data_IF_074888426941
#
_entry.id   IF_074888426941
#
_cell.length_a   1.000
_cell.length_b   1.000
_cell.length_c   1.000
_cell.angle_alpha   90.00
_cell.angle_beta   90.00
_cell.angle_gamma   90.00
#
_symmetry.space_group_name_H-M   'P 1'
#
loop_
_entity.id
_entity.type
_entity.pdbx_description
1 polymer ?
#
# COMPACT_ATOMS: atom_id res chain seq x y z
N UNK A 1 -11.18 -19.67 -10.22
CA UNK A 1 -9.70 -19.63 -10.57
C UNK A 1 -9.64 -17.73 -9.47
N UNK A 2 -8.27 -18.37 -8.75
CA UNK A 2 -8.65 -16.96 -8.12
C UNK A 2 -7.96 -16.04 -8.59
N UNK A 3 -8.26 -14.74 -7.84
CA UNK A 3 -8.23 -12.92 -9.11
C UNK A 3 -6.71 -12.31 -7.95
N UNK A 4 -7.12 -13.02 -6.57
CA UNK A 4 -5.86 -12.13 -6.10
C UNK A 4 -4.32 -12.97 -5.57
N UNK A 5 -4.46 -14.09 -6.47
CA UNK A 5 -3.21 -14.91 -6.57
C UNK A 5 -1.91 -13.98 -7.04
N UNK A 6 -0.58 -13.96 -5.83
CA UNK A 6 0.39 -13.34 -5.83
C UNK A 6 1.04 -12.83 -7.49
N UNK A 7 0.96 -14.05 -8.45
CA UNK A 7 1.30 -14.06 -9.24
C UNK A 7 0.64 -13.35 -10.62
N UNK A 8 -0.31 -13.62 -10.25
CA UNK A 8 -1.86 -13.13 -11.51
C UNK A 8 -1.49 -11.55 -11.39
N UNK A 9 -1.79 -11.02 -9.80
CA UNK A 9 -2.10 -9.81 -9.55
C UNK A 9 -0.69 -9.12 -9.70
N UNK A 10 0.13 -9.42 -9.23
CA UNK A 10 1.26 -8.74 -9.51
C UNK A 10 1.56 -8.26 -11.37
N UNK A 11 1.53 -9.71 -11.84
CA UNK A 11 1.29 -9.66 -13.25
C UNK A 11 1.02 -8.74 -13.93
N UNK A 12 -0.69 -8.57 -13.46
CA UNK A 12 -1.54 -7.80 -13.76
C UNK A 12 -1.31 -5.89 -13.89
N UNK A 13 -0.72 -6.01 -12.33
CA UNK A 13 0.06 -4.24 -12.47
C UNK A 13 1.18 -3.92 -12.78
N UNK A 14 1.99 -4.69 -13.13
CA UNK A 14 3.59 -4.73 -13.75
C UNK A 14 3.31 -4.47 -15.18
N UNK A 15 2.31 -5.30 -15.68
CA UNK A 15 2.07 -5.13 -17.63
C UNK A 15 1.40 -4.09 -17.71
N UNK A 16 0.45 -3.76 -16.85
CA UNK A 16 -0.25 -2.55 -17.28
C UNK A 16 0.58 -1.00 -16.94
N UNK A 17 1.67 -0.81 -15.70
CA UNK A 17 2.42 -0.30 -15.50
C UNK A 17 2.95 0.08 -16.74
N UNK A 18 3.81 -0.96 -16.96
CA UNK A 18 4.97 -1.12 -18.21
C UNK A 18 4.22 -0.20 -19.72
N UNK A 19 2.83 -1.23 -19.72
CA UNK A 19 2.20 -0.62 -21.24
C UNK A 19 2.19 0.33 -20.98
N UNK A 20 1.63 1.30 -19.95
CA UNK A 20 1.10 2.48 -20.28
C UNK A 20 2.55 3.54 -20.29
N UNK A 21 3.70 3.26 -19.66
CA UNK A 21 4.91 3.77 -19.78
C UNK A 21 5.14 4.00 -20.78
N UNK A 22 4.77 2.74 -21.83
CA UNK A 22 5.59 3.02 -23.60
C UNK A 22 4.53 3.45 -24.36
N UNK A 23 3.49 3.48 -23.93
CA UNK A 23 2.54 4.54 -24.69
C UNK A 23 3.12 6.03 -24.82
N UNK A 24 4.16 6.40 -23.81
CA UNK A 24 4.52 7.38 -24.10
C UNK A 24 3.95 9.04 -24.02
N UNK A 25 2.87 9.12 -23.78
CA UNK A 25 1.93 9.72 -24.01
C UNK A 25 2.01 11.23 -23.62
N UNK A 26 2.99 11.74 -22.93
CA UNK A 26 3.95 12.96 -22.00
C UNK A 26 5.57 13.18 -22.85
N UNK A 27 5.46 14.72 -23.02
CA UNK A 27 6.56 15.21 -23.67
C UNK A 27 7.91 14.87 -22.68
N UNK A 28 7.49 14.66 -21.39
CA UNK A 28 8.29 14.44 -20.37
C UNK A 28 8.77 12.85 -20.35
N UNK A 29 8.28 12.02 -21.03
CA UNK A 29 9.01 10.77 -21.24
C UNK A 29 9.92 10.75 -22.43
N UNK A 30 10.90 9.73 -22.26
CA UNK A 30 11.83 9.56 -23.40
C UNK A 30 12.12 8.05 -23.54
N UNK A 31 12.56 7.57 -24.73
CA UNK A 31 13.12 6.31 -25.00
C UNK A 31 13.81 5.56 -24.51
N UNK A 32 13.82 4.38 -24.05
CA UNK A 32 14.87 4.14 -22.98
C UNK A 32 15.63 2.89 -24.05
N UNK A 33 16.88 2.77 -23.80
CA UNK A 33 18.30 2.08 -24.17
C UNK A 33 17.54 0.79 -24.28
N UNK A 34 18.18 -0.26 -24.41
CA UNK A 34 17.75 -1.84 -24.21
C UNK A 34 18.27 -2.06 -22.90
N UNK A 35 19.83 -1.57 -22.49
CA UNK A 35 20.28 -2.12 -21.30
C UNK A 35 18.87 -1.32 -19.81
N UNK A 36 18.43 -0.23 -20.26
CA UNK A 36 17.23 0.40 -19.24
C UNK A 36 16.09 -0.84 -18.78
N UNK A 37 15.53 -0.75 -20.72
CA UNK A 37 14.50 -1.92 -20.64
C UNK A 37 14.61 -3.49 -20.41
N UNK A 38 16.14 -3.59 -19.80
CA UNK A 38 16.64 -4.93 -19.35
C UNK A 38 15.94 -4.84 -17.72
N UNK A 39 16.79 -4.17 -17.04
CA UNK A 39 16.82 -3.88 -15.92
C UNK A 39 15.35 -3.46 -15.19
N UNK A 40 14.61 -2.83 -15.79
CA UNK A 40 13.30 -2.52 -15.28
C UNK A 40 12.60 -3.83 -15.37
N UNK A 41 12.67 -4.70 -16.60
CA UNK A 41 12.20 -6.16 -16.62
C UNK A 41 12.64 -7.30 -15.95
N UNK A 42 13.61 -6.56 -14.99
CA UNK A 42 14.56 -8.02 -14.09
C UNK A 42 13.64 -7.97 -12.79
N UNK A 43 13.05 -6.89 -12.03
CA UNK A 43 12.36 -6.78 -11.18
C UNK A 43 11.02 -7.57 -11.11
N UNK A 44 9.92 -7.22 -12.04
CA UNK A 44 9.12 -8.01 -12.42
C UNK A 44 9.06 -9.93 -13.02
N UNK A 45 10.21 -10.30 -13.37
CA UNK A 45 10.69 -11.44 -13.88
C UNK A 45 10.84 -12.45 -12.85
N UNK A 46 11.63 -11.38 -11.89
CA UNK A 46 12.31 -12.30 -10.85
C UNK A 46 11.01 -12.80 -9.59
N UNK A 47 10.17 -11.66 -9.47
CA UNK A 47 8.89 -11.90 -8.52
C UNK A 47 8.29 -13.26 -9.04
N UNK A 48 7.96 -13.24 -10.47
CA UNK A 48 7.01 -14.38 -11.15
C UNK A 48 7.64 -15.69 -11.03
N UNK A 49 9.24 -15.25 -11.17
CA UNK A 49 10.03 -16.26 -11.28
C UNK A 49 10.14 -16.97 -9.90
N UNK A 50 10.03 -16.53 -9.09
CA UNK A 50 9.70 -16.82 -7.50
C UNK A 50 8.48 -17.49 -7.05
N UNK A 51 7.96 -16.31 -7.65
CA UNK A 51 5.96 -17.05 -7.05
C UNK A 51 5.53 -18.15 -8.13
N UNK A 52 6.52 -18.46 -9.21
CA UNK A 52 6.41 -19.40 -10.06
C UNK A 52 6.72 -20.95 -9.58
N UNK A 53 8.10 -20.85 -9.01
CA UNK A 53 8.65 -22.07 -8.03
C UNK A 53 7.66 -22.49 -7.28
N UNK A 54 7.39 -21.50 -5.86
CA UNK A 54 5.97 -21.99 -4.88
C UNK A 54 4.55 -22.76 -6.21
N UNK A 55 4.44 -22.56 -6.49
CA UNK A 55 3.65 -22.59 -7.71
C UNK A 55 3.45 -24.22 -8.41
N UNK A 56 5.14 -24.22 -8.62
CA UNK A 56 5.36 -25.99 -9.02
C UNK A 56 5.16 -26.95 -7.84
N UNK A 57 5.51 -26.58 -6.90
CA UNK A 57 6.15 -27.27 -5.71
C UNK A 57 4.48 -27.53 -5.26
N UNK A 58 3.73 -26.54 -5.21
CA UNK A 58 2.39 -26.99 -4.80
C UNK A 58 1.26 -27.53 -5.94
N UNK A 59 1.65 -28.21 -6.68
CA UNK A 59 0.74 -28.18 -8.08
C UNK A 59 -0.25 -29.30 -8.16
N UNK A 60 0.48 -30.54 -6.75
CA UNK A 60 -0.26 -31.54 -6.59
C UNK A 60 -0.69 -31.78 -5.04
N UNK A 61 -0.90 -30.51 -4.88
CA UNK A 61 -1.59 -30.61 -2.83
C UNK A 61 -2.77 -30.23 -3.46
N UNK A 62 -3.42 -30.51 -2.34
CA UNK A 62 -4.59 -30.74 -1.90
C UNK A 62 -4.80 -28.92 -1.48
N UNK A 63 -5.52 -27.95 -1.89
CA UNK A 63 -5.31 -26.63 -1.52
C UNK A 63 -7.00 -26.27 -1.58
N UNK A 64 -7.45 -25.68 -0.26
CA UNK A 64 -9.04 -25.16 -0.24
C UNK A 64 -9.41 -24.10 -1.20
N UNK A 65 -10.36 -24.32 -2.19
CA UNK A 65 -11.01 -23.39 -2.94
C UNK A 65 -11.19 -22.14 -2.07
N UNK A 66 -12.09 -20.83 -2.79
CA UNK A 66 -12.17 -20.10 -2.01
C UNK A 66 -13.55 -20.14 -1.05
N UNK A 67 -14.49 -21.35 -1.77
CA UNK A 67 -15.45 -21.77 -1.27
C UNK A 67 -15.52 -22.33 -0.27
N UNK A 68 -14.31 -23.59 -0.15
CA UNK A 68 -14.04 -24.13 1.03
C UNK A 68 -13.65 -22.58 2.08
N UNK A 69 -12.61 -22.09 2.00
CA UNK A 69 -11.95 -21.25 2.90
C UNK A 69 -13.62 -20.56 3.67
N UNK A 70 -14.48 -20.11 2.83
CA UNK A 70 -15.58 -19.24 3.16
C UNK A 70 -16.39 -19.69 4.32
N UNK A 71 -16.69 -21.71 4.08
CA UNK A 71 -17.22 -22.38 5.37
C UNK A 71 -16.13 -22.41 6.39
N UNK A 72 -15.05 -22.49 6.14
CA UNK A 72 -14.40 -22.11 7.83
C UNK A 72 -14.66 -20.81 8.76
N UNK A 73 -15.19 -20.05 8.36
CA UNK A 73 -15.90 -18.69 8.93
C UNK A 73 -16.10 -18.94 10.18
N UNK A 74 -16.84 -20.39 10.41
CA UNK A 74 -17.35 -20.71 11.69
C UNK A 74 -16.89 -21.31 12.46
N UNK A 75 -15.61 -21.73 12.02
CA UNK A 75 -14.43 -22.67 12.68
C UNK A 75 -13.19 -21.89 13.43
N UNK A 76 -13.30 -20.43 12.80
CA UNK A 76 -12.41 -19.11 13.62
C UNK A 76 -12.44 -19.51 14.97
N UNK A 77 -12.10 -20.11 15.64
CA UNK A 77 -12.16 -19.79 17.55
C UNK A 77 -11.30 -18.59 17.96
N UNK A 78 -11.89 -17.03 17.70
CA UNK A 78 -11.08 -16.28 18.29
C UNK A 78 -11.89 -15.62 19.21
N UNK A 79 -11.10 -15.21 20.54
CA UNK A 79 -12.09 -14.27 21.66
C UNK A 79 -12.26 -12.73 21.27
N UNK A 80 -13.79 -13.17 21.00
CA UNK A 80 -14.69 -11.63 20.66
C UNK A 80 -14.80 -10.61 21.72
N UNK A 81 -14.42 -11.34 23.01
CA UNK A 81 -13.93 -9.93 23.90
C UNK A 81 -12.86 -9.30 23.93
N UNK A 82 -11.98 -10.06 23.74
CA UNK A 82 -10.50 -9.58 23.40
C UNK A 82 -10.14 -8.20 21.60
N UNK A 83 -11.26 -9.12 21.25
CA UNK A 83 -10.83 -8.37 19.76
C UNK A 83 -11.69 -6.50 20.25
N UNK A 84 -13.00 -6.79 20.69
CA UNK A 84 -13.42 -5.88 21.06
C UNK A 84 -12.45 -4.84 21.66
N UNK A 85 -11.93 -5.82 23.48
CA UNK A 85 -10.80 -4.40 23.69
C UNK A 85 -9.84 -4.08 23.08
N UNK A 86 -9.35 -4.61 21.91
CA UNK A 86 -8.27 -4.63 21.52
C UNK A 86 -8.75 -2.92 20.04
N UNK A 87 -9.65 -3.20 19.79
CA UNK A 87 -10.36 -2.22 18.70
C UNK A 87 -10.60 -0.88 19.50
N UNK A 88 -10.82 -0.77 20.89
CA UNK A 88 -10.92 0.57 21.96
C UNK A 88 -8.83 0.71 22.20
N UNK A 89 -8.07 -0.14 22.71
CA UNK A 89 -6.83 0.27 22.79
C UNK A 89 -6.57 0.97 21.48
N UNK A 90 -6.26 0.26 20.35
CA UNK A 90 -6.42 0.81 19.08
C UNK A 90 -6.82 2.31 18.60
N UNK A 91 -8.01 2.43 19.01
CA UNK A 91 -8.97 3.66 19.01
C UNK A 91 -8.01 4.59 19.89
N UNK A 92 -8.36 4.36 21.02
CA UNK A 92 -7.95 5.42 22.20
C UNK A 92 -6.53 5.86 22.18
N UNK A 93 -5.20 5.16 21.40
CA UNK A 93 -3.75 5.45 20.87
C UNK A 93 -3.90 6.51 19.63
N UNK A 94 -4.80 6.21 18.77
CA UNK A 94 -5.08 6.59 17.51
C UNK A 94 -5.33 8.09 17.95
N UNK A 95 -6.58 8.46 18.89
CA UNK A 95 -7.36 9.88 19.32
C UNK A 95 -6.20 10.67 20.00
N UNK A 96 -5.19 9.72 21.18
CA UNK A 96 -4.43 10.53 21.36
C UNK A 96 -2.92 11.02 20.72
N UNK A 97 -2.41 10.14 19.82
CA UNK A 97 -1.55 10.39 18.84
C UNK A 97 -2.23 11.60 17.58
N UNK A 98 -3.68 11.43 17.52
CA UNK A 98 -4.17 13.02 16.92
C UNK A 98 -3.89 14.23 17.30
N UNK A 99 -4.43 13.87 18.88
CA UNK A 99 -4.36 15.42 19.60
C UNK A 99 -3.20 15.61 20.14
N UNK A 100 -1.92 14.97 20.41
CA UNK A 100 -0.53 15.59 20.67
C UNK A 100 -0.15 16.00 19.64
N UNK A 101 -0.28 15.63 18.27
CA UNK A 101 0.41 16.12 16.72
C UNK A 101 -0.58 17.50 16.49
N UNK A 102 -1.99 17.57 16.61
CA UNK A 102 -2.25 18.94 16.86
C UNK A 102 -2.37 19.55 17.57
N UNK A 103 -2.40 19.55 18.60
CA UNK A 103 -1.56 20.18 19.94
C UNK A 103 0.33 20.81 19.38
N UNK A 104 0.90 19.76 18.94
CA UNK A 104 2.16 20.20 18.40
C UNK A 104 2.32 21.23 17.23
N UNK A 105 1.45 20.58 16.30
CA UNK A 105 0.80 21.59 15.21
C UNK A 105 0.79 22.70 15.07
N UNK A 106 -0.79 23.14 15.99
CA UNK A 106 -1.46 24.32 15.70
C UNK A 106 -2.87 24.25 15.28
N UNK A 107 -2.10 22.92 13.83
CA UNK A 107 -3.35 23.30 12.68
C UNK A 107 -3.51 22.05 12.23
N UNK A 108 -5.26 21.70 11.41
CA UNK A 108 -5.19 20.44 11.05
C UNK A 108 -4.92 20.68 9.71
N UNK A 109 -4.41 19.66 8.84
CA UNK A 109 -3.54 20.07 7.29
C UNK A 109 -4.98 20.68 6.16
N UNK A 110 -5.86 20.16 6.36
CA UNK A 110 -7.15 20.48 5.25
C UNK A 110 -8.03 21.48 5.69
N UNK A 111 -7.56 22.42 7.09
CA UNK A 111 -7.92 23.96 7.37
C UNK A 111 -6.66 24.90 7.13
N UNK A 112 -5.23 23.96 6.80
CA UNK A 112 -4.73 25.25 6.65
C UNK A 112 -5.00 26.00 5.43
N UNK A 113 -4.19 27.26 5.94
CA UNK A 113 -3.81 28.14 4.53
C UNK A 113 -2.89 27.56 3.60
N UNK A 114 -1.87 26.70 3.88
CA UNK A 114 -0.88 25.81 2.92
C UNK A 114 -1.49 24.73 3.49
N UNK A 115 -2.18 23.51 2.99
CA UNK A 115 -2.84 22.08 3.25
C UNK A 115 -1.56 21.55 2.61
N UNK A 116 -0.83 21.43 1.81
CA UNK A 116 0.54 20.39 1.53
C UNK A 116 1.58 20.82 2.68
N UNK A 117 2.39 22.21 2.88
CA UNK A 117 3.32 22.26 3.94
C UNK A 117 2.57 21.51 5.20
N UNK A 118 1.17 21.99 5.69
CA UNK A 118 0.94 21.64 7.04
C UNK A 118 0.89 20.08 6.99
N UNK A 119 0.69 19.30 5.72
CA UNK A 119 0.35 17.60 5.72
C UNK A 119 1.79 17.35 6.26
N UNK A 120 2.74 17.84 5.35
CA UNK A 120 4.39 17.11 5.68
C UNK A 120 4.79 17.65 6.85
N UNK A 121 4.60 18.48 7.36
CA UNK A 121 4.53 18.43 9.00
C UNK A 121 3.59 18.12 10.23
N UNK A 122 2.37 17.69 9.77
CA UNK A 122 1.71 16.53 10.52
C UNK A 122 1.91 15.38 10.59
N UNK A 123 3.78 15.54 11.75
CA UNK A 123 3.99 14.16 12.03
C UNK A 123 4.97 14.28 13.03
N UNK A 124 5.00 13.39 13.78
CA UNK A 124 5.88 13.37 15.30
C UNK A 124 6.78 12.18 14.99
N UNK A 125 8.15 11.94 15.30
CA UNK A 125 8.42 10.57 15.62
C UNK A 125 7.75 9.94 16.54
N UNK A 126 7.45 8.49 16.29
CA UNK A 126 7.17 7.41 17.41
C UNK A 126 5.43 7.93 17.46
N UNK A 127 5.04 9.13 18.25
CA UNK A 127 3.59 9.20 18.60
C UNK A 127 3.00 9.04 17.22
N UNK A 128 3.72 9.91 16.04
CA UNK A 128 2.79 9.98 14.43
C UNK A 128 2.47 8.12 14.39
N UNK A 129 2.66 7.20 14.74
CA UNK A 129 2.55 5.99 14.20
C UNK A 129 1.41 5.41 14.73
N UNK A 130 1.18 6.35 15.88
CA UNK A 130 -0.66 5.63 16.53
C UNK A 130 -1.82 6.25 15.31
N UNK A 131 -1.09 7.19 14.25
CA UNK A 131 -2.50 7.62 13.66
C UNK A 131 -2.52 6.88 12.41
N UNK A 132 -1.72 5.53 11.83
CA UNK A 132 -1.94 4.61 11.32
C UNK A 132 -2.52 3.51 11.75
N UNK A 133 -3.41 3.25 13.15
CA UNK A 133 -4.34 2.42 14.24
C UNK A 133 -5.23 2.65 13.21
N UNK A 134 -5.45 3.22 12.60
CA UNK A 134 -6.57 3.86 11.45
C UNK A 134 -7.30 2.04 10.52
N UNK A 135 -6.07 1.49 10.09
CA UNK A 135 -6.08 0.36 9.35
C UNK A 135 -6.02 -0.87 9.98
N UNK A 136 -5.73 -1.13 11.37
CA UNK A 136 -5.88 -1.87 12.32
C UNK A 136 -7.40 -1.99 13.06
N UNK A 137 -7.94 -0.27 13.25
CA UNK A 137 -9.60 -0.42 13.69
C UNK A 137 -10.33 -0.81 12.47
N UNK A 138 -10.16 -0.47 11.60
CA UNK A 138 -11.28 -0.83 10.27
C UNK A 138 -11.06 -1.95 10.14
N UNK A 139 -10.10 -2.59 9.94
CA UNK A 139 -9.85 -4.31 9.93
C UNK A 139 -10.27 -5.28 10.93
N UNK A 140 -10.57 -4.74 12.47
CA UNK A 140 -10.65 -5.77 13.49
C UNK A 140 -12.11 -5.11 13.54
N UNK A 141 -12.83 -4.05 13.52
CA UNK A 141 -14.13 -3.90 13.33
C UNK A 141 -14.93 -4.89 12.44
N UNK A 142 -14.12 -4.40 11.11
CA UNK A 142 -14.40 -5.80 9.78
C UNK A 142 -14.56 -7.39 10.24
N UNK A 143 -13.71 -7.72 10.94
CA UNK A 143 -13.36 -9.33 11.96
C UNK A 143 -14.39 -9.68 12.38
N UNK A 144 -14.35 -8.72 13.92
CA UNK A 144 -15.42 -8.74 14.40
C UNK A 144 -16.78 -8.38 14.13
N UNK A 145 -17.30 -7.99 13.32
CA UNK A 145 -18.71 -8.07 12.50
C UNK A 145 -18.78 -9.56 11.61
N UNK A 146 -17.73 -9.73 11.21
CA UNK A 146 -17.77 -11.29 10.27
C UNK A 146 -18.29 -12.29 11.81
N UNK A 147 -17.18 -12.22 12.60
CA UNK A 147 -17.97 -13.27 14.07
C UNK A 147 -19.46 -12.78 14.82
N UNK A 148 -19.54 -11.92 15.13
CA UNK A 148 -20.53 -11.71 15.47
C UNK A 148 -21.16 -11.13 14.82
N UNK A 149 -22.43 -12.49 14.16
CA UNK A 149 -23.67 -12.17 13.69
C UNK A 149 -25.01 -11.57 13.69
N UNK A 150 -25.07 -11.00 15.36
CA UNK A 150 -25.70 -10.52 15.98
C UNK A 150 -25.66 -9.11 15.70
N UNK A 151 -26.74 -8.24 15.34
CA UNK A 151 -26.64 -6.53 15.94
C UNK A 151 -26.56 -6.46 17.19
N UNK A 152 -25.70 -5.78 17.55
CA UNK A 152 -24.85 -5.52 19.05
C UNK A 152 -24.96 -3.93 18.93
N UNK A 153 -25.35 -3.20 20.17
CA UNK A 153 -25.11 -1.77 20.22
C UNK A 153 -23.27 -1.87 20.46
N UNK A 154 -22.57 -2.57 20.52
CA UNK A 154 -20.58 -3.02 20.56
C UNK A 154 -20.83 -2.61 18.98
N UNK A 155 -21.14 -3.22 18.09
CA UNK A 155 -21.05 -3.33 16.72
C UNK A 155 -21.05 -2.21 16.43
N UNK A 156 -22.65 -1.57 16.81
CA UNK A 156 -22.43 0.30 16.37
C UNK A 156 -21.73 1.07 16.88
N UNK A 157 -21.34 1.13 18.02
CA UNK A 157 -19.89 1.59 18.78
C UNK A 157 -18.82 1.30 17.54
N UNK A 158 -18.45 0.60 17.59
CA UNK A 158 -17.11 -0.37 16.85
C UNK A 158 -17.20 0.23 15.56
N UNK A 159 -18.45 0.29 14.85
CA UNK A 159 -18.38 0.96 13.71
C UNK A 159 -18.62 2.31 13.49
N UNK A 160 -19.36 3.14 14.30
CA UNK A 160 -18.70 4.81 14.56
C UNK A 160 -17.25 4.76 14.91
N UNK A 161 -16.73 4.29 15.58
CA UNK A 161 -15.51 4.11 16.02
C UNK A 161 -14.25 4.26 14.95
N UNK A 162 -14.62 3.04 13.92
CA UNK A 162 -13.78 2.84 12.53
C UNK A 162 -13.93 4.26 11.45
N UNK A 163 -15.63 4.55 11.47
CA UNK A 163 -16.32 5.82 10.93
C UNK A 163 -15.20 7.17 10.93
N UNK A 164 -15.35 7.49 12.52
CA UNK A 164 -14.55 8.39 12.83
C UNK A 164 -12.62 8.71 12.61
N UNK A 165 -12.30 7.26 13.11
CA UNK A 165 -10.59 6.97 12.79
C UNK A 165 -10.49 7.28 11.28
N UNK A 166 -11.39 6.82 10.19
CA UNK A 166 -11.30 6.82 8.72
C UNK A 166 -11.56 8.27 8.66
N UNK A 167 -12.07 9.54 9.37
CA UNK A 167 -12.75 10.57 9.08
C UNK A 167 -11.27 11.42 9.08
N UNK A 168 -11.29 11.77 11.00
CA UNK A 168 -9.71 12.29 11.22
C UNK A 168 -8.43 11.81 10.43
N UNK A 169 -8.44 10.81 10.00
CA UNK A 169 -7.24 10.54 9.51
C UNK A 169 -7.72 11.05 7.98
N UNK A 170 -8.26 11.14 7.05
CA UNK A 170 -8.70 11.77 6.08
C UNK A 170 -8.31 13.41 6.34
N UNK A 171 -9.06 14.10 7.24
CA UNK A 171 -8.43 15.62 7.26
C UNK A 171 -7.09 15.44 7.25
N UNK A 172 -6.02 15.05 7.61
CA UNK A 172 -4.82 14.93 7.61
C UNK A 172 -3.83 15.10 6.24
N UNK A 173 -5.41 14.58 5.33
CA UNK A 173 -4.41 14.67 3.72
C UNK A 173 -3.37 13.55 3.81
N UNK A 174 -3.12 12.32 4.15
CA UNK A 174 -2.80 11.15 3.81
C UNK A 174 -3.27 10.13 3.65
N UNK A 175 -3.05 9.86 2.07
CA UNK A 175 -3.95 9.01 2.07
C UNK A 175 -3.23 7.46 1.30
N UNK A 176 -2.00 6.99 1.95
CA UNK A 176 -1.54 5.61 2.07
C UNK A 176 -2.65 4.49 3.00
N UNK A 177 -2.60 5.10 3.79
CA UNK A 177 -3.57 4.14 4.90
C UNK A 177 -5.01 4.08 4.48
N UNK A 178 -5.56 4.56 3.83
CA UNK A 178 -7.25 4.75 3.27
C UNK A 178 -6.95 3.68 2.17
N UNK A 179 -6.10 3.40 1.04
CA UNK A 179 -6.54 2.69 0.59
C UNK A 179 -5.81 1.60 0.85
N UNK A 180 -4.94 1.25 2.02
CA UNK A 180 -4.55 -0.15 2.65
C UNK A 180 -5.79 -0.55 3.02
N UNK A 181 -6.22 -0.01 3.97
CA UNK A 181 -7.39 -0.38 4.19
C UNK A 181 -8.60 -0.51 3.53
N UNK A 182 -8.70 -0.08 2.81
CA UNK A 182 -9.81 -0.97 1.56
C UNK A 182 -9.60 -1.77 0.81
N UNK A 183 -8.20 -2.25 0.54
CA UNK A 183 -7.55 -3.18 -0.23
C UNK A 183 -8.02 -4.26 0.97
N UNK A 184 -7.19 -3.78 2.03
CA UNK A 184 -7.33 -5.25 3.77
C UNK A 184 -8.45 -5.58 3.50
N UNK A 185 -9.94 -4.50 3.80
CA UNK A 185 -11.10 -5.07 3.45
C UNK A 185 -11.52 -5.90 2.69
N UNK A 186 -11.46 -5.47 1.81
CA UNK A 186 -11.78 -6.31 -0.21
C UNK A 186 -11.47 -7.38 -0.14
N UNK A 187 -9.78 -7.72 0.34
CA UNK A 187 -8.96 -9.18 0.15
C UNK A 187 -10.06 -9.91 1.17
N UNK A 188 -10.11 -9.48 2.71
CA UNK A 188 -10.63 -9.98 3.85
C UNK A 188 -11.81 -10.64 3.84
N UNK A 189 -12.59 -9.73 3.27
CA UNK A 189 -14.03 -9.93 2.51
C UNK A 189 -14.44 -10.85 1.20
N UNK A 190 -13.14 -11.02 0.54
CA UNK A 190 -12.90 -12.09 -0.57
C UNK A 190 -13.35 -13.28 0.02
N UNK A 191 -12.39 -13.14 0.56
CA UNK A 191 -11.98 -14.94 1.30
C UNK A 191 -12.93 -15.32 1.90
N UNK A 192 -13.79 -14.18 3.09
CA UNK A 192 -14.39 -14.78 4.39
C UNK A 192 -15.89 -14.38 3.82
N UNK A 193 -16.66 -14.07 3.02
CA UNK A 193 -17.90 -13.95 2.28
C UNK A 193 -18.06 -14.25 1.63
N UNK A 194 -19.73 -14.94 1.07
CA UNK A 194 -20.44 -15.38 -0.30
C UNK A 194 -21.12 -14.21 -0.60
N UNK A 195 -21.89 -13.02 -0.22
CA UNK A 195 -22.50 -12.60 -0.56
C UNK A 195 -21.78 -10.67 -1.52
N UNK A 196 -20.01 -11.36 -1.54
CA UNK A 196 -19.81 -10.14 -2.63
C UNK A 196 -19.44 -10.56 -3.91
N UNK A 197 -20.42 -10.24 -4.82
CA UNK A 197 -19.99 -10.80 -6.20
C UNK A 197 -18.65 -9.59 -6.79
N UNK A 198 -18.22 -10.55 -8.13
CA UNK A 198 -16.62 -10.03 -7.68
C UNK A 198 -17.48 -8.44 -8.84
N UNK A 199 -17.98 -8.29 -9.77
CA UNK A 199 -18.55 -6.88 -9.64
C UNK A 199 -18.70 -5.79 -8.69
N UNK A 200 -19.47 -6.31 -7.56
CA UNK A 200 -19.93 -4.96 -6.81
C UNK A 200 -18.41 -4.85 -6.10
N UNK A 201 -17.66 -5.78 -5.71
CA UNK A 201 -16.01 -5.24 -5.27
C UNK A 201 -14.99 -4.36 -6.28
N UNK A 202 -15.31 -4.34 -7.57
CA UNK A 202 -14.75 -3.82 -8.53
C UNK A 202 -15.36 -2.62 -8.48
N UNK A 203 -16.59 -2.66 -8.55
CA UNK A 203 -17.80 -1.04 -8.57
C UNK A 203 -17.24 -0.34 -7.56
N UNK A 204 -17.32 -1.26 -6.16
CA UNK A 204 -16.77 -0.22 -4.77
C UNK A 204 -15.42 0.14 -4.91
N UNK A 205 -14.54 -0.74 -5.83
CA UNK A 205 -13.55 -0.42 -5.73
C UNK A 205 -13.18 1.08 -6.49
N UNK A 206 -13.94 0.84 -7.43
CA UNK A 206 -14.00 2.02 -8.87
C UNK A 206 -14.92 3.42 -8.19
N UNK A 207 -15.75 2.89 -7.22
CA UNK A 207 -16.48 4.03 -6.61
C UNK A 207 -15.20 4.82 -5.26
N UNK A 208 -14.54 4.08 -4.84
CA UNK A 208 -14.04 4.65 -3.54
C UNK A 208 -12.82 5.23 -4.73
N UNK A 209 -12.22 4.69 -5.71
CA UNK A 209 -11.06 5.56 -6.32
C UNK A 209 -12.07 6.63 -7.04
N UNK A 210 -12.86 7.13 -7.59
CA UNK A 210 -13.33 7.94 -8.24
C UNK A 210 -14.13 8.65 -7.06
N UNK A 211 -14.57 8.27 -5.77
CA UNK A 211 -14.82 8.76 -4.38
C UNK A 211 -13.32 10.12 -4.17
N UNK A 212 -12.46 9.52 -4.29
CA UNK A 212 -10.88 9.90 -3.98
C UNK A 212 -10.46 10.81 -5.01
N UNK A 213 -10.80 10.24 -6.24
CA UNK A 213 -11.02 11.61 -7.34
C UNK A 213 -11.59 12.44 -7.10
N UNK A 214 -13.03 12.36 -6.61
CA UNK A 214 -13.71 13.56 -6.86
C UNK A 214 -13.37 14.30 -5.54
N UNK A 215 -12.92 13.87 -4.65
CA UNK A 215 -12.59 14.56 -3.70
C UNK A 215 -11.00 15.43 -3.61
N UNK A 216 -10.58 15.08 -4.43
CA UNK A 216 -9.20 15.47 -5.19
C UNK A 216 -9.87 16.53 -6.28
N UNK A 217 -11.03 16.55 -6.84
CA UNK A 217 -11.47 17.52 -7.79
C UNK A 217 -12.36 18.10 -7.33
N UNK A 218 -13.00 18.28 -6.08
CA UNK A 218 -13.25 19.01 -5.72
C UNK A 218 -12.37 20.67 -5.40
N UNK A 219 -11.72 20.17 -5.78
CA UNK A 219 -10.38 21.47 -5.60
C UNK A 219 -10.07 21.39 -7.00
N UNK A 220 -10.06 20.75 -7.49
CA UNK A 220 -9.89 20.93 -9.04
C UNK A 220 -11.19 21.71 -10.18
N UNK A 221 -11.17 22.68 -10.33
CA UNK A 221 -11.72 23.27 -11.12
C UNK A 221 -10.98 22.79 -12.55
N UNK A 222 -11.87 23.14 -13.45
CA UNK A 222 -11.31 22.96 -15.00
C UNK A 222 -9.88 23.34 -15.28
N UNK A 223 -9.56 24.76 -14.78
CA UNK A 223 -8.33 25.33 -14.79
C UNK A 223 -7.37 24.59 -14.08
N UNK A 224 -7.87 23.44 -12.83
CA UNK A 224 -6.18 22.71 -12.54
C UNK A 224 -5.97 21.73 -13.62
N UNK A 225 -6.94 21.04 -13.92
CA UNK A 225 -7.06 19.67 -14.80
C UNK A 225 -6.30 20.41 -16.40
N UNK A 226 -6.45 21.18 -16.54
CA UNK A 226 -5.91 22.15 -17.25
C UNK A 226 -4.21 22.78 -17.23
N UNK A 227 -4.19 23.06 -16.10
CA UNK A 227 -2.45 23.44 -15.63
C UNK A 227 -2.02 22.09 -14.99
N UNK A 228 -2.26 20.86 -14.52
CA UNK A 228 -1.51 19.91 -14.56
C UNK A 228 -1.28 18.98 -16.08
N UNK A 229 -2.49 19.42 -17.15
CA UNK A 229 -2.44 19.12 -18.39
C UNK A 229 -1.32 19.62 -19.10
N UNK A 230 -0.83 20.94 -18.86
CA UNK A 230 -0.17 21.53 -19.22
C UNK A 230 1.36 21.47 -18.79
N UNK A 231 1.51 21.47 -17.98
CA UNK A 231 2.83 21.18 -16.89
C UNK A 231 3.29 19.67 -17.14
N UNK A 232 2.06 18.36 -17.16
CA UNK A 232 2.66 17.13 -17.81
C UNK A 232 3.17 17.24 -18.96
N UNK A 233 2.68 18.14 -19.75
CA UNK A 233 3.69 18.47 -21.21
C UNK A 233 2.65 17.02 -22.66
N UNK A 234 1.49 17.02 -21.85
CA UNK A 234 0.82 16.04 -22.52
C UNK A 234 1.09 15.87 -24.40
N UNK A 235 0.41 14.76 -24.69
CA UNK A 235 0.54 14.46 -26.49
C UNK A 235 -1.06 14.78 -27.01
N UNK A 236 -1.91 14.11 -26.54
CA UNK A 236 -3.49 14.05 -26.85
C UNK A 236 -3.79 15.38 -26.65
N UNK A 237 -5.20 15.75 -27.49
CA UNK A 237 -6.06 16.62 -27.31
C UNK A 237 -6.39 16.97 -25.92
N UNK A 238 -6.51 18.40 -25.17
CA UNK A 238 -7.25 18.78 -24.04
C UNK A 238 -8.29 18.59 -23.45
N UNK A 239 -8.95 17.86 -24.35
CA UNK A 239 -10.60 17.28 -23.81
C UNK A 239 -10.23 16.43 -23.18
N UNK A 240 -9.42 15.60 -23.44
CA UNK A 240 -8.99 14.17 -22.35
C UNK A 240 -8.02 14.42 -21.20
N UNK A 241 -7.86 15.92 -21.15
CA UNK A 241 -7.08 16.07 -19.68
C UNK A 241 -7.33 15.73 -18.49
N UNK A 242 -8.83 15.15 -18.61
CA UNK A 242 -8.72 14.37 -17.23
C UNK A 242 -7.92 12.80 -16.89
N UNK A 243 -7.74 12.22 -18.08
CA UNK A 243 -6.93 11.45 -17.76
C UNK A 243 -5.41 11.66 -17.42
N UNK A 244 -4.92 12.90 -17.30
CA UNK A 244 -3.59 13.39 -17.11
C UNK A 244 -3.04 13.11 -15.97
N UNK A 245 -3.75 13.58 -14.94
CA UNK A 245 -3.56 13.20 -13.57
C UNK A 245 -3.09 11.15 -13.42
N UNK A 246 -4.01 10.96 -13.71
CA UNK A 246 -3.57 9.32 -12.98
C UNK A 246 -2.85 8.64 -14.12
N UNK A 247 -3.03 8.91 -15.28
CA UNK A 247 -1.87 8.37 -16.42
C UNK A 247 -0.19 9.11 -15.32
N UNK A 248 0.06 10.05 -15.36
CA UNK A 248 1.20 10.54 -14.99
C UNK A 248 1.76 9.84 -13.81
N UNK A 249 0.66 9.90 -12.40
CA UNK A 249 0.53 8.80 -11.26
C UNK A 249 1.56 7.51 -11.47
N UNK A 250 0.81 6.65 -12.96
CA UNK A 250 1.67 5.71 -12.84
C UNK A 250 3.02 5.54 -13.47
N UNK A 251 2.84 6.37 -14.64
CA UNK A 251 3.82 6.37 -15.64
C UNK A 251 5.11 6.83 -15.13
N UNK A 252 5.32 7.99 -14.38
CA UNK A 252 6.18 8.65 -14.32
C UNK A 252 7.39 7.67 -13.21
N UNK A 253 6.95 7.18 -12.32
CA UNK A 253 7.53 6.30 -11.21
C UNK A 253 8.93 5.46 -11.68
N UNK A 254 8.22 4.84 -13.16
CA UNK A 254 9.03 4.15 -14.32
C UNK A 254 9.82 4.68 -15.01
N UNK A 255 9.61 5.69 -15.22
CA UNK A 255 9.69 7.10 -16.06
C UNK A 255 11.35 7.90 -14.98
N UNK A 256 11.12 7.79 -13.92
CA UNK A 256 11.70 8.47 -12.96
C UNK A 256 12.87 7.22 -12.73
N UNK A 257 12.43 6.33 -12.50
CA UNK A 257 13.16 4.73 -12.32
C UNK A 257 14.59 4.48 -13.53
N UNK A 258 13.92 4.74 -14.94
CA UNK A 258 14.46 4.46 -15.86
C UNK A 258 15.88 5.75 -15.95
N UNK A 259 15.71 7.09 -15.66
CA UNK A 259 16.32 8.22 -15.78
C UNK A 259 17.43 8.04 -14.82
N UNK A 260 17.29 6.98 -13.67
CA UNK A 260 18.44 6.98 -12.46
C UNK A 260 18.60 6.06 -12.99
N UNK A 261 18.57 4.75 -13.94
CA UNK A 261 19.55 3.66 -13.97
C UNK A 261 20.54 4.41 -14.54
N UNK A 262 20.20 5.30 -15.45
CA UNK A 262 21.56 6.31 -16.12
C UNK A 262 22.43 6.70 -15.71
N UNK A 263 22.11 7.39 -14.66
CA UNK A 263 22.88 8.61 -14.05
C UNK A 263 23.57 7.81 -12.39
N UNK A 264 23.16 6.95 -11.94
CA UNK A 264 23.27 6.58 -10.43
C UNK A 264 24.72 5.82 -10.39
N UNK A 265 25.92 6.70 -9.53
CA UNK A 265 26.95 6.53 -9.88
C UNK A 265 27.22 5.08 -8.39
N UNK A 266 26.43 5.82 -7.52
CA UNK A 266 26.74 4.80 -6.07
C UNK A 266 25.61 4.29 -5.68
N UNK A 267 25.82 3.31 -4.63
CA UNK A 267 24.75 3.06 -4.00
C UNK A 267 24.70 2.99 -2.64
N UNK A 268 23.50 2.80 -2.07
CA UNK A 268 23.17 3.27 -0.90
C UNK A 268 23.39 2.15 -0.04
N UNK A 269 23.61 1.17 -0.27
CA UNK A 269 23.77 -0.51 0.66
C UNK A 269 22.90 -0.33 2.11
N UNK A 270 21.45 -0.51 1.42
CA UNK A 270 20.05 -0.86 2.42
C UNK A 270 19.74 0.04 3.18
N UNK A 271 20.10 1.56 2.99
CA UNK A 271 19.25 2.59 3.60
C UNK A 271 18.26 2.72 3.36
N UNK A 272 17.73 2.75 2.21
CA UNK A 272 16.21 2.91 1.72
C UNK A 272 15.58 1.62 1.98
N UNK A 273 15.67 0.42 1.67
CA UNK A 273 15.12 -0.92 1.44
C UNK A 273 15.42 -1.20 2.88
N UNK A 274 15.86 -0.91 3.86
CA UNK A 274 15.84 -1.22 5.70
C UNK A 274 15.21 0.16 6.47
N UNK A 275 14.73 1.33 5.40
CA UNK A 275 14.75 2.38 6.15
C UNK A 275 14.26 2.34 7.84
N UNK A 276 13.35 1.34 7.78
CA UNK A 276 12.84 0.87 9.04
C UNK A 276 13.74 0.65 9.98
N UNK A 277 14.85 0.25 10.04
CA UNK A 277 15.71 -0.47 10.93
C UNK A 277 16.69 1.09 11.53
N UNK A 278 16.69 1.43 10.61
CA UNK A 278 17.47 3.22 10.51
C UNK A 278 16.74 4.25 11.35
N UNK A 279 15.25 3.89 11.14
CA UNK A 279 14.26 4.92 11.53
C UNK A 279 14.49 4.20 13.04
N UNK A 280 13.85 3.45 13.28
CA UNK A 280 13.91 2.71 14.63
C UNK A 280 15.32 3.44 15.80
N UNK A 281 16.38 3.14 14.94
CA UNK A 281 17.60 3.61 15.78
C UNK A 281 17.70 4.92 15.99
N UNK A 282 16.86 5.74 15.58
CA UNK A 282 17.31 7.17 15.45
C UNK A 282 18.31 7.57 14.49
N UNK A 283 19.17 6.72 13.99
CA UNK A 283 19.85 6.42 13.12
C UNK A 283 20.07 7.85 11.97
N UNK A 284 18.67 7.10 11.25
CA UNK A 284 17.85 7.79 9.92
C UNK A 284 18.56 9.15 9.65
N UNK A 285 18.41 10.34 10.27
CA UNK A 285 18.82 11.84 10.26
C UNK A 285 20.37 12.01 9.99
N UNK A 286 20.91 11.36 10.77
CA UNK A 286 22.48 11.30 10.63
C UNK A 286 22.99 10.68 9.69
N UNK A 287 23.00 9.71 9.70
CA UNK A 287 23.29 8.84 8.39
C UNK A 287 22.66 9.55 6.91
N UNK A 288 22.05 10.08 6.77
CA UNK A 288 21.30 10.82 5.41
C UNK A 288 22.26 12.05 5.54
N UNK A 289 22.52 12.68 6.48
CA UNK A 289 23.11 14.25 6.46
C UNK A 289 24.83 13.97 5.95
N UNK A 290 25.06 13.20 6.82
CA UNK A 290 26.46 12.68 6.92
C UNK A 290 26.92 11.99 5.56
N UNK A 291 26.32 11.30 4.67
CA UNK A 291 26.64 10.76 3.28
C UNK A 291 25.32 11.60 2.59
N UNK A 292 25.28 12.85 2.75
CA UNK A 292 24.47 13.68 2.10
C UNK A 292 23.67 13.40 1.04
N UNK A 293 22.48 12.08 1.39
CA UNK A 293 21.95 11.39 0.53
C UNK A 293 21.04 12.25 0.49
N UNK A 294 20.60 11.88 -0.83
CA UNK A 294 19.29 12.66 -1.33
C UNK A 294 18.42 11.88 -1.67
N UNK A 295 17.17 12.33 -1.00
CA UNK A 295 15.95 10.90 -0.72
C UNK A 295 15.17 10.88 -2.39
N UNK A 296 14.96 11.35 -2.99
CA UNK A 296 14.67 11.17 -4.47
C UNK A 296 15.56 11.90 -5.75
N UNK A 297 16.94 11.02 -6.24
CA UNK A 297 17.46 12.23 -7.18
C UNK A 297 16.91 12.02 -8.83
N UNK A 298 17.47 12.57 -9.33
CA UNK A 298 17.16 12.77 -10.75
C UNK A 298 15.74 12.45 -11.51
N UNK A 299 14.76 13.37 -10.61
CA UNK A 299 13.35 13.26 -10.82
C UNK A 299 13.38 14.45 -12.48
N UNK A 300 12.03 13.74 -13.11
CA UNK A 300 11.64 14.18 -14.03
C UNK A 300 10.69 14.99 -13.86
N UNK A 301 10.47 16.73 -14.00
CA UNK A 301 9.89 16.99 -13.55
C UNK A 301 9.28 17.45 -11.50
N UNK A 302 8.11 17.48 -11.77
CA UNK A 302 7.47 17.55 -10.10
C UNK A 302 6.84 16.26 -9.80
N UNK A 303 6.80 15.69 -10.66
CA UNK A 303 6.42 14.18 -10.00
C UNK A 303 7.59 13.12 -9.04
N UNK A 304 7.66 12.89 -8.22
CA UNK A 304 8.32 13.11 -6.97
C UNK A 304 8.67 11.57 -6.46
N UNK A 305 8.03 10.53 -7.37
CA UNK A 305 7.96 9.21 -6.77
C UNK A 305 8.58 8.27 -7.60
N UNK A 306 9.18 6.63 -6.94
CA UNK A 306 9.98 6.35 -8.19
C UNK A 306 9.41 4.39 -7.48
N UNK A 307 8.96 3.28 -8.79
CA UNK A 307 8.80 2.03 -8.44
C UNK A 307 9.45 1.75 -7.02
N UNK A 308 8.61 0.24 -6.58
CA UNK A 308 9.39 0.03 -5.27
C UNK A 308 10.96 -0.47 -5.72
N UNK A 309 11.37 -0.96 -7.20
CA UNK A 309 12.46 -1.71 -7.43
C UNK A 309 13.67 -0.69 -7.96
N UNK A 310 12.70 1.11 -7.56
CA UNK A 310 14.13 2.00 -7.41
C UNK A 310 14.62 1.52 -6.29
N UNK A 311 14.09 1.95 -5.43
CA UNK A 311 14.36 1.72 -4.16
C UNK A 311 15.91 0.63 -3.70
N UNK A 312 15.49 -0.85 -4.37
CA UNK A 312 16.59 -2.48 -4.27
C UNK A 312 17.55 -1.61 -5.42
N UNK A 313 17.18 -1.13 -6.46
CA UNK A 313 18.65 -1.04 -7.22
C UNK A 313 19.23 0.47 -6.83
N UNK A 314 18.77 0.99 -5.86
CA UNK A 314 19.50 2.32 -5.36
C UNK A 314 20.40 1.70 -4.24
N UNK A 315 20.21 0.99 -3.79
CA UNK A 315 21.09 0.08 -2.65
C UNK A 315 21.98 -0.60 -3.04
N UNK A 316 21.58 -1.71 -4.31
CA UNK A 316 22.26 -2.81 -4.29
C UNK A 316 22.63 -2.99 -6.35
N UNK A 317 21.84 -2.27 -6.36
CA UNK A 317 22.01 -2.64 -8.44
C UNK A 317 21.47 -3.18 -9.24
N UNK A 318 21.53 -3.85 -9.78
CA UNK A 318 20.89 -5.11 -10.42
C UNK A 318 20.97 -6.48 -9.89
N UNK A 319 21.79 -6.66 -8.69
CA UNK A 319 21.72 -7.79 -7.64
C UNK A 319 20.24 -7.36 -6.94
N UNK A 320 20.06 -6.11 -6.40
CA UNK A 320 19.09 -5.80 -5.25
C UNK A 320 17.43 -6.09 -6.35
N UNK A 321 17.09 -5.85 -7.26
CA UNK A 321 16.05 -5.83 -7.87
C UNK A 321 15.63 -7.47 -8.64
N UNK A 322 16.77 -7.75 -8.60
CA UNK A 322 16.55 -9.57 -8.74
C UNK A 322 16.13 -10.15 -7.46
N UNK A 323 17.46 -10.17 -6.39
CA UNK A 323 17.33 -10.79 -5.40
C UNK A 323 15.90 -10.24 -4.07
N UNK A 324 15.67 -9.49 -4.16
CA UNK A 324 14.40 -8.60 -3.47
C UNK A 324 13.17 -9.32 -4.23
N UNK A 325 13.02 -8.94 -5.17
CA UNK A 325 11.66 -9.53 -5.79
C UNK A 325 11.69 -10.98 -6.00
N UNK A 326 12.39 -11.78 -6.37
CA UNK A 326 12.62 -13.08 -6.56
C UNK A 326 12.11 -13.54 -4.76
N UNK A 327 12.86 -13.43 -3.64
CA UNK A 327 12.56 -13.92 -2.43
C UNK A 327 11.19 -13.40 -1.75
N UNK A 328 10.96 -12.33 -2.85
CA UNK A 328 9.38 -11.32 -2.53
C UNK A 328 8.17 -12.64 -3.02
N UNK A 329 8.46 -13.22 -4.25
CA UNK A 329 7.67 -13.59 -4.71
C UNK A 329 7.37 -14.99 -4.17
N UNK A 330 8.55 -15.36 -4.06
CA UNK A 330 8.72 -16.69 -2.67
C UNK A 330 7.51 -16.89 -1.29
N UNK A 331 8.15 -15.67 -0.68
CA UNK A 331 7.51 -15.50 0.87
C UNK A 331 6.19 -15.09 0.62
N UNK A 332 5.86 -14.21 -0.62
CA UNK A 332 4.20 -13.93 -0.32
C UNK A 332 3.67 -14.68 -1.18
N UNK A 333 3.78 -15.56 -2.14
CA UNK A 333 3.50 -16.72 -2.51
C UNK A 333 3.30 -18.40 -1.91
N UNK A 334 4.47 -18.20 -0.77
CA UNK A 334 4.32 -19.37 -0.14
C UNK A 334 3.19 -18.83 1.35
N UNK A 335 2.92 -17.80 1.59
CA UNK A 335 2.11 -17.19 2.56
C UNK A 335 0.37 -17.81 1.92
N UNK A 336 0.08 -17.33 0.58
CA UNK A 336 -0.83 -17.87 0.06
C UNK A 336 -1.30 -19.14 -0.58
N UNK A 337 -0.18 -20.19 -0.43
CA UNK A 337 -0.31 -21.21 -0.46
C UNK A 337 -0.88 -22.01 1.17
N UNK A 338 0.19 -21.19 2.21
CA UNK A 338 -0.35 -21.82 3.47
C UNK A 338 -1.59 -21.24 3.60
N UNK A 339 -2.21 -20.23 3.25
CA UNK A 339 -3.47 -20.08 3.83
C UNK A 339 -4.49 -20.44 3.06
N UNK A 340 -4.15 -21.10 1.76
CA UNK A 340 -5.41 -22.09 0.63
C UNK A 340 -5.24 -23.21 1.71
N UNK A 341 -4.03 -23.87 2.26
CA UNK A 341 -4.31 -24.93 2.97
C UNK A 341 -4.87 -25.09 4.33
N UNK A 342 -4.51 -24.18 5.32
CA UNK A 342 -5.27 -23.60 6.80
C UNK A 342 -5.59 -23.07 6.81
N UNK A 343 -6.60 -22.35 6.19
CA UNK A 343 -7.45 -20.86 6.70
C UNK A 343 -7.68 -20.28 7.45
N UNK A 344 -7.07 -18.84 8.41
CA UNK A 344 -7.12 -18.18 9.37
C UNK A 344 -7.27 -16.91 9.24
N UNK A 345 -8.02 -16.35 10.09
CA UNK A 345 -8.25 -14.95 9.94
C UNK A 345 -6.88 -14.19 9.86
N UNK A 346 -5.80 -14.56 10.75
CA UNK A 346 -4.16 -13.89 10.67
C UNK A 346 -3.40 -13.66 9.53
N UNK A 347 -3.56 -15.67 8.63
CA UNK A 347 -3.33 -15.62 7.84
C UNK A 347 -3.86 -14.77 6.17
N UNK A 348 -5.11 -14.36 6.90
CA UNK A 348 -6.04 -13.45 5.69
C UNK A 348 -5.31 -12.29 5.52
N UNK A 349 -5.63 -11.85 6.77
CA UNK A 349 -4.82 -10.41 7.40
C UNK A 349 -3.52 -9.96 6.77
N UNK A 350 -3.19 -10.85 7.20
CA UNK A 350 -1.22 -10.11 6.63
C UNK A 350 -0.99 -10.46 5.14
N UNK A 351 -1.68 -11.51 4.91
CA UNK A 351 -1.87 -11.61 3.15
C UNK A 351 -2.09 -10.55 2.57
N UNK A 352 -3.33 -10.25 2.89
CA UNK A 352 -3.54 -8.87 2.35
C UNK A 352 -3.21 -7.64 2.72
N UNK A 353 -2.08 -7.27 3.40
CA UNK A 353 -0.89 -6.48 3.54
C UNK A 353 -0.03 -6.42 2.37
N UNK A 354 0.38 -7.81 2.48
CA UNK A 354 1.83 -8.20 1.70
C UNK A 354 1.02 -7.70 0.26
N UNK A 355 -0.32 -8.22 -0.44
CA UNK A 355 -1.20 -7.82 -1.28
C UNK A 355 -1.04 -6.33 -1.69
N UNK A 356 -1.32 -5.49 -0.20
CA UNK A 356 -1.18 -4.03 -0.83
C UNK A 356 0.33 -3.62 -1.33
N UNK A 357 1.21 -4.42 -0.81
CA UNK A 357 2.96 -3.77 -1.13
C UNK A 357 2.90 -4.48 -2.60
N UNK A 358 2.28 -5.42 -3.08
CA UNK A 358 2.54 -5.72 -4.83
C UNK A 358 1.57 -5.00 -5.41
N UNK A 359 0.41 -4.83 -4.46
CA UNK A 359 -0.39 -3.74 -5.82
C UNK A 359 0.21 -2.13 -6.00
N UNK A 360 1.16 -1.80 -4.57
CA UNK A 360 1.45 0.10 -4.70
C UNK A 360 3.05 -0.23 -5.06
N UNK A 361 3.15 -1.88 -5.43
CA UNK A 361 4.95 -1.72 -5.76
C UNK A 361 5.66 -1.04 -7.19
N UNK A 362 4.46 -0.37 -7.81
CA UNK A 362 4.75 0.38 -9.14
C UNK A 362 4.59 1.82 -8.80
N UNK A 363 4.46 1.95 -7.36
CA UNK A 363 4.63 3.59 -7.09
C UNK A 363 5.22 3.48 -5.80
N UNK A 364 5.59 2.98 -4.78
CA UNK A 364 6.64 3.05 -3.95
C UNK A 364 7.21 1.75 -3.21
N UNK A 365 7.97 1.90 -2.55
CA UNK A 365 9.04 0.58 -1.85
C UNK A 365 8.30 0.40 -0.18
N UNK A 366 6.94 -0.06 -0.38
CA UNK A 366 6.12 0.48 0.88
C UNK A 366 6.74 -0.53 2.18
N UNK A 367 7.55 -1.44 2.11
CA UNK A 367 7.90 -2.98 2.86
C UNK A 367 9.10 -2.22 3.89
N UNK A 368 10.01 -1.22 3.53
CA UNK A 368 10.70 -0.45 4.03
C UNK A 368 10.22 0.84 4.98
N UNK A 369 8.69 0.92 4.72
CA UNK A 369 8.81 2.09 5.54
C UNK A 369 7.98 1.58 6.58
N UNK A 370 8.28 2.35 8.18
CA UNK A 370 8.19 2.13 9.11
C UNK A 370 7.01 1.84 9.99
N UNK A 371 5.86 2.62 9.09
CA UNK A 371 4.39 2.66 9.76
C UNK A 371 4.08 1.45 9.53
N UNK A 372 4.61 0.58 7.89
CA UNK A 372 4.24 -0.44 7.42
C UNK A 372 4.59 -1.50 8.27
N UNK A 373 5.33 -1.69 8.94
CA UNK A 373 6.23 -2.48 9.97
C UNK A 373 5.35 -2.37 11.27
N UNK A 374 5.20 -1.14 11.45
CA UNK A 374 4.18 -0.69 13.03
C UNK A 374 3.24 -1.79 12.68
N UNK A 375 2.29 -1.44 11.76
CA UNK A 375 1.26 -2.37 11.25
C UNK A 375 1.36 -3.59 11.66
N UNK A 376 2.41 -4.37 10.95
CA UNK A 376 2.18 -5.78 11.11
C UNK A 376 2.70 -6.49 12.28
N UNK A 377 3.43 -5.46 13.14
CA UNK A 377 3.94 -6.25 14.59
C UNK A 377 2.78 -5.86 14.98
N UNK A 378 2.04 -5.18 15.00
CA UNK A 378 0.60 -4.69 15.78
C UNK A 378 -0.23 -5.89 15.76
N UNK A 379 -0.51 -5.93 14.40
CA UNK A 379 -1.37 -7.15 13.68
C UNK A 379 -1.15 -8.46 14.49
N UNK A 380 0.23 -8.66 14.59
CA UNK A 380 0.83 -9.72 14.95
C UNK A 380 0.29 -9.84 16.36
N UNK A 381 0.67 -9.09 17.21
CA UNK A 381 0.82 -8.66 18.66
C UNK A 381 -1.14 -8.91 19.17
N UNK A 382 -1.75 -7.97 18.58
CA UNK A 382 -3.21 -8.13 18.44
C UNK A 382 -3.83 -9.84 18.37
N UNK A 383 -3.21 -10.43 17.16
CA UNK A 383 -3.86 -11.44 16.65
C UNK A 383 -3.15 -12.89 17.78
N UNK A 384 -1.92 -12.40 18.59
CA UNK A 384 -1.48 -13.39 19.43
C UNK A 384 -2.36 -13.48 20.40
N UNK A 385 -2.74 -12.09 21.20
CA UNK A 385 -3.61 -11.79 22.23
C UNK A 385 -4.54 -12.32 22.20
N UNK A 386 -5.59 -12.22 20.96
CA UNK A 386 -7.54 -12.81 20.54
C UNK A 386 -6.86 -14.28 20.42
N UNK A 387 -5.96 -14.73 20.13
CA UNK A 387 -5.86 -16.60 20.01
C UNK A 387 -5.45 -17.36 21.23
N UNK A 388 -4.91 -16.85 21.74
CA UNK A 388 -4.71 -17.15 23.46
C UNK A 388 -6.03 -17.39 23.99
N UNK A 389 -6.13 -18.72 24.55
CA UNK A 389 -7.26 -18.90 25.54
C UNK A 389 -7.24 -18.20 26.88
#
# INVERSE_FOLDING_TARGET
MDLFSPGKIFGFVWLLAIGLTDLKLSRLQHEWPPVVWLQILIGPFTFLLGAGLVYINKLNKEICTIETIRNYRDQFNLNTSRIYSSIIVLFLLFIFGYGVIYLYTGEIPIFSPKPGVARANFTMFGIGLFLHNVVLIVLFTVIYSILVKEKTSKKLLLGAMSVVSVGLYSLTLQRYQIFMTILLVIILLYYTTYKIKLSTTLITGIVIVVFFFLVSSFRAGEIIILVLYKISKMKFSPEYAVFTEPYMYITMNLENFARSIEKIEEYSFGYYTFDFVTAITGLKHWISEYFFMTENPYLISSYNTYSAFWTYYRDFGVLGIFVIPFFGGIGISSLYYSLREKPTLFKISIYGMLIYGVVFSFFNSIFGFLWYVYNVVVLIVVFKFISNK
#
